data_IF_399012901048
#
_entry.id   IF_399012901048
#
_cell.length_a   1.000
_cell.length_b   1.000
_cell.length_c   1.000
_cell.angle_alpha   90.00
_cell.angle_beta   90.00
_cell.angle_gamma   90.00
#
_symmetry.space_group_name_H-M   'P 1'
#
loop_
_entity.id
_entity.type
_entity.pdbx_description
1 polymer ?
#
# COMPACT_ATOMS: atom_id res chain seq x y z
N UNK A 1 3.92 -6.41 -22.95
CA UNK A 1 3.05 -7.28 -23.43
C UNK A 1 3.29 -8.53 -22.79
N UNK A 2 2.94 -9.60 -22.29
CA UNK A 2 3.01 -10.99 -21.69
C UNK A 2 1.90 -11.40 -22.73
N UNK A 3 2.48 -12.54 -23.88
CA UNK A 3 1.67 -13.24 -24.71
C UNK A 3 1.09 -14.16 -23.98
N UNK A 4 -0.35 -14.01 -24.49
CA UNK A 4 -2.18 -14.64 -23.63
C UNK A 4 -1.21 -16.59 -23.79
N UNK A 5 -1.24 -17.07 -22.41
CA UNK A 5 -0.59 -18.03 -21.90
C UNK A 5 0.57 -18.23 -21.32
N UNK A 6 1.77 -17.41 -21.09
CA UNK A 6 2.78 -17.49 -20.75
C UNK A 6 3.02 -17.31 -18.95
N UNK A 7 2.97 -18.78 -18.65
CA UNK A 7 2.77 -18.52 -17.24
C UNK A 7 4.53 -18.21 -16.62
N UNK A 8 4.55 -17.37 -15.50
CA UNK A 8 5.84 -17.08 -15.07
C UNK A 8 6.32 -18.35 -14.50
N UNK A 9 8.07 -18.43 -14.57
CA UNK A 9 8.13 -19.92 -14.41
C UNK A 9 9.62 -19.27 -13.73
N UNK A 10 9.94 -20.11 -12.51
CA UNK A 10 11.46 -19.53 -11.61
C UNK A 10 12.22 -20.50 -12.34
N UNK A 11 12.02 -21.67 -13.24
CA UNK A 11 12.70 -22.79 -13.26
C UNK A 11 12.66 -23.37 -11.81
N UNK A 12 12.67 -22.91 -10.47
CA UNK A 12 12.57 -24.05 -9.24
C UNK A 12 10.81 -24.99 -9.32
N UNK A 13 10.68 -26.57 -8.81
CA UNK A 13 9.74 -27.00 -8.63
C UNK A 13 9.39 -27.49 -7.06
N UNK A 14 8.16 -27.15 -6.70
CA UNK A 14 7.57 -27.93 -5.87
C UNK A 14 6.70 -29.07 -5.74
N UNK A 15 6.86 -30.29 -5.40
CA UNK A 15 6.18 -31.41 -5.22
C UNK A 15 5.23 -31.47 -4.17
N UNK A 16 4.13 -31.88 -4.17
CA UNK A 16 3.16 -31.62 -3.00
C UNK A 16 3.20 -33.51 -3.33
N UNK A 17 2.71 -33.75 -1.37
CA UNK A 17 2.06 -35.33 -1.42
C UNK A 17 1.20 -36.10 -2.63
N UNK A 18 -0.16 -35.04 -3.23
CA UNK A 18 -1.13 -34.99 -4.10
C UNK A 18 -0.56 -35.21 -4.95
N UNK A 19 0.75 -35.67 -5.60
CA UNK A 19 1.19 -35.45 -7.14
C UNK A 19 1.18 -34.26 -7.35
N UNK A 20 0.87 -32.59 -7.13
CA UNK A 20 0.91 -31.59 -7.58
C UNK A 20 2.24 -30.91 -7.74
N UNK A 21 2.68 -30.15 -8.80
CA UNK A 21 3.95 -29.81 -9.05
C UNK A 21 3.28 -28.19 -9.01
N UNK A 22 4.10 -27.53 -8.37
CA UNK A 22 3.83 -25.56 -8.65
C UNK A 22 5.37 -25.10 -8.11
N UNK A 23 5.57 -24.01 -8.99
CA UNK A 23 6.74 -23.40 -8.91
C UNK A 23 7.12 -23.28 -7.27
N UNK A 24 8.28 -22.72 -6.98
CA UNK A 24 8.50 -22.46 -5.53
C UNK A 24 7.56 -20.53 -5.10
N UNK A 25 7.42 -20.89 -3.67
CA UNK A 25 7.65 -19.15 -3.29
C UNK A 25 8.83 -18.31 -3.43
N UNK A 26 10.16 -18.97 -3.69
CA UNK A 26 11.00 -17.90 -3.77
C UNK A 26 11.19 -16.87 -4.46
N UNK A 27 11.36 -15.99 -3.40
CA UNK A 27 11.30 -14.24 -4.71
C UNK A 27 10.31 -13.45 -4.96
N UNK A 28 8.61 -14.55 -4.34
CA UNK A 28 7.41 -13.96 -4.90
C UNK A 28 6.92 -13.38 -3.65
N UNK A 29 6.63 -12.56 -3.96
CA UNK A 29 5.53 -11.58 -2.62
C UNK A 29 4.45 -12.53 -1.65
N UNK A 30 4.40 -12.77 -0.78
CA UNK A 30 3.61 -13.24 -0.05
C UNK A 30 2.23 -12.55 0.73
N UNK A 31 1.74 -12.21 -0.03
CA UNK A 31 0.44 -11.28 0.34
C UNK A 31 -0.67 -12.03 1.16
N UNK A 32 -0.41 -13.56 1.25
CA UNK A 32 -0.71 -14.50 1.98
C UNK A 32 -0.61 -14.48 3.78
N UNK A 33 0.86 -14.08 3.95
CA UNK A 33 1.10 -13.53 5.24
C UNK A 33 0.82 -12.01 5.72
N UNK A 34 0.15 -11.36 5.29
CA UNK A 34 -0.60 -10.08 5.65
C UNK A 34 -1.79 -10.58 6.83
N UNK A 35 -1.27 -10.10 8.24
CA UNK A 35 -2.61 -10.26 8.70
C UNK A 35 -3.91 -9.87 8.45
N UNK A 36 -4.92 -10.78 8.56
CA UNK A 36 -6.33 -10.80 7.52
C UNK A 36 -6.83 -9.40 8.21
N UNK A 37 -7.27 -9.39 9.54
CA UNK A 37 -7.18 -8.28 10.60
C UNK A 37 -6.71 -6.59 10.18
N UNK A 38 -5.74 -6.65 10.09
CA UNK A 38 -5.10 -5.43 9.36
C UNK A 38 -5.66 -5.27 8.12
N UNK A 39 -5.59 -6.20 6.78
CA UNK A 39 -6.29 -5.75 6.07
C UNK A 39 -7.63 -5.19 5.87
N UNK A 40 -8.44 -6.08 6.84
CA UNK A 40 -9.60 -5.67 7.06
C UNK A 40 -10.10 -4.22 7.58
N UNK A 41 -9.41 -3.87 8.72
CA UNK A 41 -9.06 -2.56 9.31
C UNK A 41 -8.93 -1.68 8.59
N UNK A 42 -7.63 -1.19 7.52
CA UNK A 42 -7.16 -0.83 6.03
C UNK A 42 -8.35 -0.85 5.50
N UNK A 43 -9.53 -1.31 5.06
CA UNK A 43 -9.96 -1.66 4.16
C UNK A 43 -11.62 -0.65 4.61
N UNK A 44 -11.88 -1.32 5.89
CA UNK A 44 -13.18 -0.14 6.57
C UNK A 44 -12.30 1.33 6.59
N UNK A 45 -11.00 1.54 6.95
CA UNK A 45 -10.95 3.37 6.56
C UNK A 45 -10.89 3.72 5.14
N UNK A 46 -10.66 2.92 4.00
CA UNK A 46 -10.73 2.83 2.95
C UNK A 46 -12.24 3.37 2.67
N UNK A 47 -13.14 2.40 3.29
CA UNK A 47 -14.90 2.71 3.12
C UNK A 47 -15.39 3.99 3.91
N UNK A 48 -14.64 4.42 4.65
CA UNK A 48 -15.44 5.88 5.78
C UNK A 48 -14.99 6.51 4.63
N UNK A 49 -13.56 6.75 4.15
CA UNK A 49 -13.35 7.60 3.04
C UNK A 49 -13.91 7.89 1.70
N UNK A 50 -14.48 6.90 0.87
CA UNK A 50 -15.35 6.72 0.29
C UNK A 50 -16.90 7.54 0.32
N UNK A 51 -17.20 7.20 1.38
CA UNK A 51 -18.60 7.52 1.89
C UNK A 51 -18.31 9.10 2.23
N UNK A 52 -17.59 9.72 3.32
CA UNK A 52 -17.15 10.87 3.28
C UNK A 52 -16.66 12.01 2.40
N UNK A 53 -15.95 11.23 1.46
CA UNK A 53 -15.77 11.92 0.13
C UNK A 53 -16.14 11.32 -1.51
N UNK A 54 -15.85 10.46 -1.81
CA UNK A 54 -16.21 9.94 -2.99
C UNK A 54 -15.27 8.78 -3.12
N UNK A 55 -15.74 7.29 -3.56
CA UNK A 55 -14.45 6.40 -3.94
C UNK A 55 -13.57 6.74 -4.90
N UNK A 56 -12.65 6.74 -4.53
CA UNK A 56 -11.11 6.97 -5.14
C UNK A 56 -10.95 8.30 -4.96
N UNK A 57 -11.12 8.97 -4.10
CA UNK A 57 -10.52 9.82 -3.58
C UNK A 57 -9.18 10.22 -3.76
N UNK A 58 -8.72 9.50 -2.66
CA UNK A 58 -7.20 8.85 -2.44
C UNK A 58 -6.50 9.21 -3.60
N UNK A 59 -6.79 8.51 -4.44
CA UNK A 59 -5.88 8.11 -6.07
C UNK A 59 -5.99 9.41 -6.57
N UNK A 60 -6.92 10.71 -6.54
CA UNK A 60 -6.84 12.14 -7.32
C UNK A 60 -5.57 12.73 -7.21
N UNK A 61 -4.29 11.70 -6.00
CA UNK A 61 -3.00 12.51 -5.29
C UNK A 61 -3.18 12.99 -4.46
N UNK A 62 -2.09 13.08 -3.43
CA UNK A 62 -2.07 14.06 -2.37
C UNK A 62 -0.42 13.83 -1.48
N UNK A 63 0.01 14.64 -1.45
CA UNK A 63 1.22 15.02 -1.50
C UNK A 63 1.85 14.60 -0.34
N UNK A 64 3.38 14.12 -0.17
CA UNK A 64 3.35 12.96 0.90
C UNK A 64 4.22 13.77 1.81
N UNK A 65 4.29 14.98 1.85
CA UNK A 65 4.37 15.86 3.54
C UNK A 65 2.52 16.31 4.05
N UNK A 66 1.64 15.99 2.97
CA UNK A 66 0.23 16.37 4.00
C UNK A 66 -0.34 14.20 4.60
N UNK A 67 -0.16 13.33 3.86
CA UNK A 67 0.07 12.04 4.14
C UNK A 67 1.00 11.98 5.24
N UNK A 68 2.13 12.09 5.02
CA UNK A 68 3.32 12.16 6.79
C UNK A 68 2.65 13.16 7.74
N UNK A 69 2.22 14.23 7.62
CA UNK A 69 1.38 14.68 8.66
C UNK A 69 0.56 13.94 9.10
N UNK A 70 -0.68 13.35 8.70
CA UNK A 70 -1.93 12.62 8.58
C UNK A 70 -1.48 11.58 9.56
N UNK A 71 -0.35 10.50 9.05
CA UNK A 71 0.49 9.50 9.51
C UNK A 71 0.76 9.90 11.63
N UNK A 72 1.68 11.07 11.15
CA UNK A 72 1.91 11.21 12.67
C UNK A 72 1.01 11.55 13.47
N UNK A 73 0.03 12.10 13.04
CA UNK A 73 -1.05 12.89 14.46
C UNK A 73 -1.69 11.47 14.87
N UNK A 74 -2.23 10.29 13.61
CA UNK A 74 -2.57 9.25 14.05
C UNK A 74 -1.85 8.50 14.99
N UNK A 75 -0.62 8.43 14.78
CA UNK A 75 0.49 7.41 15.12
C UNK A 75 0.92 8.17 16.67
N UNK A 76 0.73 9.51 16.92
CA UNK A 76 0.75 10.38 18.61
C UNK A 76 -0.65 10.25 19.13
N UNK A 77 -1.75 9.99 18.16
CA UNK A 77 -3.05 9.51 19.08
C UNK A 77 -3.32 8.21 19.35
N UNK A 78 -2.27 7.44 18.60
CA UNK A 78 -2.68 5.73 19.42
C UNK A 78 -1.56 5.65 20.12
N UNK A 79 -0.37 6.66 20.45
CA UNK A 79 0.41 6.55 21.82
C UNK A 79 0.16 6.99 22.82
N UNK A 80 -1.10 7.80 22.45
CA UNK A 80 -1.77 8.54 23.75
C UNK A 80 -2.73 7.73 24.26
N UNK A 81 -3.09 6.55 24.00
CA UNK A 81 -4.41 5.33 23.54
C UNK A 81 -5.24 6.36 23.64
N UNK A 82 -5.79 7.20 22.37
CA UNK A 82 -6.87 7.43 21.79
C UNK A 82 -7.88 6.07 21.06
N UNK A 83 -8.83 6.06 21.36
CA UNK A 83 -9.80 4.85 20.57
C UNK A 83 -10.91 5.60 20.13
N UNK A 84 -11.24 6.99 19.82
CA UNK A 84 -12.39 7.41 18.89
C UNK A 84 -12.18 7.45 17.18
N UNK A 85 -11.40 6.86 16.72
CA UNK A 85 -11.07 5.99 15.56
C UNK A 85 -10.21 5.17 15.42
N UNK A 86 -10.08 3.94 13.86
CA UNK A 86 -9.07 3.42 14.17
C UNK A 86 -7.42 3.98 13.53
N UNK A 87 -7.27 4.43 14.01
CA UNK A 87 -5.82 5.40 14.30
C UNK A 87 -4.40 4.32 13.21
N UNK A 88 -4.19 3.55 13.41
CA UNK A 88 -3.40 2.11 13.10
C UNK A 88 -3.77 2.14 11.66
N UNK A 89 -5.00 1.97 11.57
CA UNK A 89 -5.43 2.21 9.49
C UNK A 89 -5.63 2.95 9.43
N UNK A 90 -5.43 4.44 9.66
CA UNK A 90 -5.26 5.48 9.14
C UNK A 90 -4.13 5.24 8.98
N UNK A 91 -2.54 5.52 9.50
CA UNK A 91 -1.66 5.23 9.32
C UNK A 91 -1.02 3.98 8.28
N UNK A 92 -1.53 3.16 8.14
CA UNK A 92 -1.44 2.06 6.90
C UNK A 92 -1.92 2.83 5.56
N UNK A 93 -3.35 3.75 6.13
CA UNK A 93 -3.66 4.17 4.38
C UNK A 93 -2.99 4.78 3.81
N UNK A 94 -2.37 5.76 4.88
CA UNK A 94 -1.12 7.30 4.34
C UNK A 94 -0.11 6.30 3.90
N UNK A 95 0.71 5.30 4.53
CA UNK A 95 1.72 4.68 3.82
C UNK A 95 1.69 3.50 2.44
N UNK A 96 0.07 3.19 2.26
CA UNK A 96 -0.56 2.87 1.41
C UNK A 96 -0.25 3.91 -0.11
N UNK A 97 -1.33 4.74 0.30
CA UNK A 97 -0.53 5.72 -0.68
C UNK A 97 0.41 6.45 -0.86
N UNK A 98 1.75 6.60 0.10
CA UNK A 98 2.86 6.96 -0.40
C UNK A 98 3.61 5.63 -1.22
N UNK A 99 3.18 4.56 -1.23
CA UNK A 99 4.14 3.32 -1.88
C UNK A 99 3.69 3.02 -3.30
N UNK A 100 2.07 3.61 -3.47
CA UNK A 100 1.37 3.80 -4.34
C UNK A 100 1.81 4.92 -5.22
N UNK A 101 1.93 5.87 -4.99
CA UNK A 101 2.40 7.20 -5.95
C UNK A 101 3.69 7.16 -5.84
N UNK A 102 4.75 6.33 -5.25
CA UNK A 102 6.22 5.98 -5.67
C UNK A 102 6.69 5.36 -6.61
N UNK A 103 5.87 4.17 -6.92
CA UNK A 103 5.42 3.55 -8.06
C UNK A 103 5.43 4.53 -9.12
N UNK A 104 3.93 4.59 -9.39
CA UNK A 104 3.44 5.73 -10.29
C UNK A 104 4.72 6.62 -11.21
N UNK A 105 5.07 7.38 -9.94
CA UNK A 105 6.08 8.44 -10.05
C UNK A 105 7.22 7.97 -10.93
N UNK A 106 7.86 6.60 -11.23
CA UNK A 106 8.27 5.40 -11.44
C UNK A 106 8.13 5.41 -12.99
N UNK A 107 6.54 5.08 -13.06
CA UNK A 107 6.02 5.21 -14.60
C UNK A 107 6.05 6.57 -15.29
N UNK A 108 5.41 7.79 -14.45
CA UNK A 108 4.82 8.82 -14.72
C UNK A 108 5.80 9.93 -13.75
N UNK A 109 6.53 10.66 -14.74
CA UNK A 109 7.48 11.84 -14.00
C UNK A 109 6.93 13.40 -13.91
N UNK A 110 5.65 13.25 -14.04
CA UNK A 110 4.92 14.59 -13.78
C UNK A 110 4.07 14.67 -12.51
N UNK A 111 4.14 13.49 -11.74
CA UNK A 111 3.50 13.36 -10.81
C UNK A 111 4.48 13.39 -9.67
N UNK A 112 5.69 13.84 -10.19
CA UNK A 112 7.23 14.04 -9.04
C UNK A 112 6.74 15.28 -8.20
N UNK A 113 5.63 15.96 -8.54
CA UNK A 113 5.48 17.22 -7.57
C UNK A 113 4.66 16.44 -6.29
N UNK A 114 3.85 15.36 -6.02
CA UNK A 114 3.61 14.88 -5.25
C UNK A 114 4.74 14.57 -4.27
N UNK A 115 6.18 13.96 -4.27
CA UNK A 115 6.67 13.97 -3.48
C UNK A 115 7.22 15.22 -3.22
N UNK A 116 6.81 15.82 -2.63
CA UNK A 116 6.96 17.66 -2.05
C UNK A 116 8.10 17.54 -0.76
N UNK A 117 8.83 16.46 -0.14
CA UNK A 117 9.13 16.01 0.81
C UNK A 117 10.87 16.37 -0.10
N UNK A 118 11.15 16.24 -0.86
CA UNK A 118 12.54 15.56 -1.44
C UNK A 118 13.02 17.26 -2.01
N UNK A 119 12.14 17.88 -2.05
CA UNK A 119 12.43 19.69 -2.57
C UNK A 119 12.30 20.63 -1.07
N UNK A 120 12.60 19.80 -0.13
CA UNK A 120 12.85 20.65 1.15
C UNK A 120 14.15 20.78 1.27
N UNK A 121 15.10 19.92 1.08
CA UNK A 121 16.78 20.25 0.86
C UNK A 121 16.74 20.61 -0.15
N UNK A 122 17.24 22.40 -0.34
CA UNK A 122 17.94 22.76 -1.60
C UNK A 122 19.28 21.73 -1.81
N UNK A 123 19.60 21.67 -3.21
CA UNK A 123 20.42 21.27 -3.57
C UNK A 123 22.14 22.24 -3.17
#
# INVERSE_FOLDING_TARGET
MSKIGQIKDSGERQEFKTGAVRDTQSGKPRYDLIPPVALYRTAMHYGGGATKYTPWNWALGIEFSRLFASMYRHLMQFAMGETDEDHMAAVVFGANCIMHFQELIKHNPELAHLDDMKSRIPN
#
